data_IF_502400240904
#
_entry.id   IF_502400240904
#
_cell.length_a   1.000
_cell.length_b   1.000
_cell.length_c   1.000
_cell.angle_alpha   90.00
_cell.angle_beta   90.00
_cell.angle_gamma   90.00
#
_symmetry.space_group_name_H-M   'P 1'
#
loop_
_entity.id
_entity.type
_entity.pdbx_description
1 polymer ?
#
# COMPACT_ATOMS: atom_id res chain seq x y z
N UNK A 1 20.73 6.72 2.67
CA UNK A 1 19.53 5.61 2.69
C UNK A 1 18.22 5.62 4.08
N UNK A 2 17.34 5.47 3.50
CA UNK A 2 16.50 5.47 4.58
C UNK A 2 15.26 4.31 3.99
N UNK A 3 14.76 3.73 4.72
CA UNK A 3 13.69 2.89 4.06
C UNK A 3 12.13 2.57 5.08
N UNK A 4 10.94 2.75 4.94
CA UNK A 4 10.37 1.97 5.00
C UNK A 4 8.63 1.67 4.79
N UNK A 5 8.12 1.10 5.58
CA UNK A 5 7.22 0.57 5.24
C UNK A 5 5.41 0.84 5.99
N UNK A 6 4.54 0.98 5.24
CA UNK A 6 3.22 1.44 6.04
C UNK A 6 2.45 0.62 5.26
N UNK A 7 1.29 0.47 6.21
CA UNK A 7 -0.01 -0.28 5.21
C UNK A 7 -0.95 0.52 5.55
N UNK A 8 -2.08 0.16 5.08
CA UNK A 8 -3.52 1.38 4.98
C UNK A 8 -4.99 0.14 4.48
N UNK A 9 -4.71 -0.90 5.74
CA UNK A 9 -5.13 -1.91 5.02
C UNK A 9 -6.87 -1.81 5.94
N UNK A 10 -7.51 -1.29 6.76
CA UNK A 10 -8.79 -1.03 6.77
C UNK A 10 -9.73 0.12 5.84
N UNK A 11 -8.70 1.28 5.80
CA UNK A 11 -9.68 2.37 4.43
C UNK A 11 -9.66 1.26 3.44
N UNK A 12 -8.71 0.48 3.09
CA UNK A 12 -8.43 0.05 1.64
C UNK A 12 -9.59 -1.32 1.74
N UNK A 13 -9.64 -1.51 2.41
CA UNK A 13 -10.99 -2.50 2.77
C UNK A 13 -12.51 -1.91 2.14
N UNK A 14 -12.59 -0.97 2.88
CA UNK A 14 -13.93 -0.20 3.02
C UNK A 14 -14.06 0.62 1.43
N UNK A 15 -12.69 1.28 0.89
CA UNK A 15 -12.94 2.26 -0.33
C UNK A 15 -11.61 2.00 -0.72
N UNK A 16 -11.02 0.74 -2.18
CA UNK A 16 -9.86 0.82 -2.50
C UNK A 16 -8.81 1.74 -2.73
N UNK A 17 -9.64 2.74 -3.45
CA UNK A 17 -8.72 3.27 -4.67
C UNK A 17 -8.20 4.44 -3.55
N UNK A 18 -8.96 5.15 -3.00
CA UNK A 18 -8.10 6.14 -1.68
C UNK A 18 -7.46 5.59 -0.61
N UNK A 19 -8.13 4.58 -0.62
CA UNK A 19 -7.31 3.87 0.93
C UNK A 19 -5.81 3.70 0.24
N UNK A 20 -5.60 2.85 -0.64
CA UNK A 20 -4.61 2.52 -1.50
C UNK A 20 -3.56 3.78 -1.49
N UNK A 21 -4.01 5.32 -2.45
CA UNK A 21 -3.82 6.21 -2.47
C UNK A 21 -3.25 7.39 -1.46
N UNK A 22 -3.63 6.99 -0.26
CA UNK A 22 -3.55 8.17 0.79
C UNK A 22 -2.81 7.02 2.07
N UNK A 23 -2.22 5.84 1.79
CA UNK A 23 -1.38 5.10 1.86
C UNK A 23 -0.05 5.24 1.62
N UNK A 24 -0.08 5.20 0.04
CA UNK A 24 1.22 5.92 -0.56
C UNK A 24 1.53 7.48 -0.12
N UNK A 25 0.43 7.92 -0.35
CA UNK A 25 0.68 9.36 0.16
C UNK A 25 1.59 9.50 1.99
N UNK A 26 0.95 8.71 2.81
CA UNK A 26 1.34 8.75 4.06
C UNK A 26 2.84 8.22 3.78
N UNK A 27 3.05 7.33 3.28
CA UNK A 27 4.67 7.00 3.60
C UNK A 27 5.86 8.05 2.83
N UNK A 28 4.95 8.63 1.62
CA UNK A 28 5.91 9.96 1.33
C UNK A 28 5.73 10.84 1.74
N UNK A 29 5.11 11.28 2.35
CA UNK A 29 5.32 12.13 3.17
C UNK A 29 5.93 11.95 4.37
N UNK A 30 5.84 10.52 5.46
CA UNK A 30 6.80 10.26 6.39
C UNK A 30 8.16 10.19 5.72
N UNK A 31 8.56 10.04 4.65
CA UNK A 31 10.20 10.15 4.11
C UNK A 31 10.42 11.51 3.97
N UNK A 32 9.32 12.39 3.38
CA UNK A 32 9.76 13.98 3.55
C UNK A 32 10.32 14.34 4.42
N UNK A 33 9.65 13.92 5.58
CA UNK A 33 9.47 14.39 7.18
C UNK A 33 10.89 13.86 8.16
N UNK A 34 11.48 12.81 7.12
CA UNK A 34 12.99 12.41 7.64
C UNK A 34 14.01 13.12 7.68
N UNK A 35 14.44 13.40 9.13
CA UNK A 35 15.44 14.60 9.63
C UNK A 35 15.05 15.84 9.31
N UNK A 36 15.98 16.15 8.80
CA UNK A 36 15.61 17.90 8.22
C UNK A 36 15.21 17.78 6.96
N UNK A 37 15.28 16.93 6.36
CA UNK A 37 14.21 16.64 4.87
C UNK A 37 14.81 15.53 4.17
N UNK A 38 13.98 14.57 3.38
CA UNK A 38 14.56 13.51 2.72
C UNK A 38 13.78 13.52 1.28
N UNK A 39 14.50 12.53 0.22
CA UNK A 39 14.19 13.21 -1.14
C UNK A 39 13.70 11.54 -1.02
N UNK A 40 12.35 11.02 -1.77
CA UNK A 40 11.91 10.33 -1.83
C UNK A 40 12.50 9.28 -3.23
N UNK A 41 13.15 8.25 -3.42
CA UNK A 41 13.90 8.35 -4.78
C UNK A 41 12.99 6.45 -5.70
N UNK A 42 12.24 5.84 -4.43
CA UNK A 42 11.78 4.83 -5.28
C UNK A 42 11.04 3.98 -3.97
N UNK A 43 9.69 3.62 -4.54
CA UNK A 43 8.49 3.14 -3.82
C UNK A 43 8.17 1.47 -4.41
N UNK A 44 7.46 0.73 -3.56
CA UNK A 44 6.94 -0.80 -3.72
C UNK A 44 5.78 -0.55 -3.17
N UNK A 45 4.61 -1.40 -3.96
CA UNK A 45 3.81 -1.73 -3.24
C UNK A 45 3.04 -2.97 -2.94
N UNK A 46 2.80 -3.56 -2.25
CA UNK A 46 2.44 -4.96 -2.03
C UNK A 46 0.96 -5.31 -1.36
N UNK A 47 0.14 -6.10 -2.14
CA UNK A 47 -1.24 -6.50 -2.14
C UNK A 47 -1.53 -7.75 -1.42
N UNK A 48 -2.56 -7.81 -0.50
CA UNK A 48 -3.15 -9.07 -0.50
C UNK A 48 -4.12 -9.41 -0.08
N UNK A 49 -4.92 -9.85 -0.56
CA UNK A 49 -6.34 -10.19 -1.00
C UNK A 49 -6.70 -11.68 -0.90
N UNK A 50 -8.36 -11.85 -1.24
CA UNK A 50 -8.73 -12.97 -1.46
C UNK A 50 -8.67 -13.14 -2.57
N UNK A 51 -8.37 -14.75 -3.04
CA UNK A 51 -8.16 -14.99 -4.38
C UNK A 51 -9.98 -14.52 -5.43
N UNK A 52 -9.43 -13.94 -6.17
CA UNK A 52 -10.32 -13.64 -7.29
C UNK A 52 -10.93 -14.36 -8.34
N UNK A 53 -12.20 -14.39 -7.77
CA UNK A 53 -13.15 -15.73 -8.34
C UNK A 53 -13.63 -15.37 -9.77
N UNK A 54 -12.64 -15.24 -10.48
CA UNK A 54 -12.54 -14.96 -12.19
C UNK A 54 -13.13 -16.16 -13.15
N UNK A 55 -12.42 -17.15 -12.47
CA UNK A 55 -12.50 -19.20 -13.16
C UNK A 55 -13.62 -19.78 -12.74
N UNK A 56 -14.43 -20.74 -13.30
CA UNK A 56 -14.80 -21.90 -12.11
C UNK A 56 -14.42 -22.83 -11.83
N UNK A 57 -14.23 -23.56 -10.98
CA UNK A 57 -14.09 -24.75 -10.75
C UNK A 57 -12.97 -25.02 -9.96
N UNK A 58 -12.47 -24.41 -8.84
CA UNK A 58 -11.42 -24.11 -8.34
C UNK A 58 -11.97 -24.94 -7.31
N UNK A 59 -11.64 -26.27 -7.03
CA UNK A 59 -11.78 -26.85 -5.47
C UNK A 59 -11.26 -26.80 -3.99
N UNK A 60 -10.31 -25.42 -4.14
CA UNK A 60 -9.92 -25.32 -3.02
C UNK A 60 -10.43 -23.65 -2.36
N UNK A 61 -10.91 -22.97 -3.25
CA UNK A 61 -12.28 -21.85 -3.17
C UNK A 61 -12.86 -21.49 -2.82
#
# INVERSE_FOLDING_TARGET
LSLKAETHNFPTTVEPFNGASTGTGGEIRDRLAGGKASLPSAGTAAYMTSYPRMEEGREWE
#
